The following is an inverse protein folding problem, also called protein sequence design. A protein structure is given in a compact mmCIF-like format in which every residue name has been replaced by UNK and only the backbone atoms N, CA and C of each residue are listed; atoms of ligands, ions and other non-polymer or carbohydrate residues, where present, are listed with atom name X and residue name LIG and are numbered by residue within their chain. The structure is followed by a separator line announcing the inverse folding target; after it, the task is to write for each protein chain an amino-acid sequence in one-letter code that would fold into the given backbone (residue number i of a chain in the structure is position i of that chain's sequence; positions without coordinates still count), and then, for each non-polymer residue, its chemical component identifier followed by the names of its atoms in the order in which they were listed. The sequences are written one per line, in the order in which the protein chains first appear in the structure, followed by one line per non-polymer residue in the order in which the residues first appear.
data_IF_110493240915
#
_entry.id   IF_110493240915
#
_cell.length_a   1.000
_cell.length_b   1.000
_cell.length_c   1.000
_cell.angle_alpha   90.00
_cell.angle_beta   90.00
_cell.angle_gamma   90.00
#
_symmetry.space_group_name_H-M   'P 1'
#
loop_
_entity.id
_entity.type
_entity.pdbx_description
1 polymer ?
#
# COMPACT_ATOMS: atom_id res chain seq x y z
N UNK A 1 -11.82 -41.02 8.00
CA UNK A 1 -12.41 -39.60 8.09
C UNK A 1 -11.19 -38.94 8.46
N UNK A 2 -10.30 -38.27 7.43
CA UNK A 2 -8.60 -37.66 8.22
C UNK A 2 -8.98 -36.31 8.32
N UNK A 3 -9.04 -35.56 9.04
CA UNK A 3 -8.80 -34.47 9.69
C UNK A 3 -7.22 -33.68 9.04
N UNK A 4 -7.90 -32.81 7.49
CA UNK A 4 -6.42 -32.26 7.13
C UNK A 4 -6.12 -30.76 7.79
N UNK A 5 -5.31 -30.70 8.62
CA UNK A 5 -5.15 -29.80 9.32
C UNK A 5 -4.66 -28.67 8.33
N UNK A 6 -5.47 -27.34 7.77
CA UNK A 6 -4.58 -26.51 7.19
C UNK A 6 -3.43 -26.16 7.43
N UNK A 7 -1.96 -26.27 7.76
CA UNK A 7 -0.95 -25.87 7.53
C UNK A 7 -0.83 -24.51 6.44
N UNK A 8 -0.66 -23.43 7.67
CA UNK A 8 -0.43 -21.92 6.97
C UNK A 8 1.01 -22.31 6.70
N UNK A 9 1.28 -22.27 5.43
CA UNK A 9 2.49 -22.33 4.73
C UNK A 9 3.49 -20.88 4.42
N UNK A 10 4.38 -20.74 5.52
CA UNK A 10 5.15 -19.91 5.18
C UNK A 10 5.72 -19.90 4.22
N UNK A 11 5.93 -18.97 3.13
CA UNK A 11 6.30 -19.25 2.06
C UNK A 11 8.56 -19.20 2.11
N UNK A 12 8.63 -20.27 1.32
CA UNK A 12 10.19 -20.92 1.81
C UNK A 12 11.20 -19.70 0.99
N UNK A 13 11.01 -18.92 0.36
CA UNK A 13 11.70 -18.35 -0.43
C UNK A 13 11.77 -16.74 0.46
N UNK A 14 13.00 -16.83 0.75
CA UNK A 14 13.40 -15.13 1.33
C UNK A 14 13.94 -14.28 0.18
N UNK A 15 13.68 -14.36 -0.86
CA UNK A 15 13.65 -13.50 -1.95
C UNK A 15 13.05 -11.80 -1.22
N UNK A 16 13.78 -10.99 -0.64
CA UNK A 16 13.31 -9.68 -0.69
C UNK A 16 12.59 -9.59 -1.75
N UNK A 17 11.56 -9.54 -2.04
CA UNK A 17 10.64 -8.42 -3.55
C UNK A 17 11.63 -7.53 -4.20
N UNK A 18 11.58 -7.18 -5.21
CA UNK A 18 13.18 -6.31 -5.66
C UNK A 18 12.16 -4.95 -5.35
N UNK A 19 12.61 -4.06 -4.64
CA UNK A 19 12.19 -2.18 -4.47
C UNK A 19 11.47 -1.65 -5.38
N UNK A 20 10.79 -2.42 -6.47
CA UNK A 20 10.74 -1.86 -7.54
C UNK A 20 8.94 -1.39 -7.66
N UNK A 21 8.50 -1.74 -6.52
CA UNK A 21 6.92 -1.67 -6.61
C UNK A 21 6.11 -0.42 -5.66
N UNK A 22 6.55 0.82 -6.07
CA UNK A 22 6.09 1.96 -5.42
C UNK A 22 4.82 2.49 -5.56
N UNK A 23 3.67 1.64 -5.83
CA UNK A 23 2.07 1.90 -5.99
C UNK A 23 1.35 1.97 -5.17
N UNK A 24 0.38 3.21 -5.26
CA UNK A 24 0.44 4.10 -4.01
C UNK A 24 -1.47 4.00 -3.94
N UNK A 25 -2.14 3.30 -2.60
CA UNK A 25 -3.76 4.18 -2.73
C UNK A 25 -3.74 5.65 -2.65
N UNK A 26 -4.54 6.41 -3.40
CA UNK A 26 -5.14 7.49 -3.30
C UNK A 26 -5.34 7.71 -2.08
N UNK A 27 -5.24 8.60 -0.79
CA UNK A 27 -6.03 9.09 0.17
C UNK A 27 -6.82 10.49 -0.07
N UNK A 28 -7.54 10.37 1.39
CA UNK A 28 -8.52 11.22 1.57
C UNK A 28 -8.37 12.58 1.83
N UNK A 29 -8.17 13.87 1.73
CA UNK A 29 -7.89 14.91 3.00
C UNK A 29 -8.90 16.24 2.32
N UNK A 30 -9.50 16.90 2.92
CA UNK A 30 -10.42 17.80 2.75
C UNK A 30 -10.22 18.98 4.09
N UNK A 31 -10.58 20.23 3.73
CA UNK A 31 -10.63 21.54 4.62
C UNK A 31 -11.33 22.52 4.23
N UNK A 32 -12.58 22.20 5.53
CA UNK A 32 -14.04 23.09 5.20
C UNK A 32 -13.40 24.33 6.73
N UNK A 33 -14.23 25.53 6.21
CA UNK A 33 -14.03 26.32 7.32
C UNK A 33 -15.41 26.70 7.45
N UNK A 34 -15.78 27.37 9.45
CA UNK A 34 -16.71 27.89 9.88
C UNK A 34 -16.56 29.21 9.85
N UNK A 35 -17.35 29.92 9.66
CA UNK A 35 -17.68 31.42 9.72
C UNK A 35 -19.01 31.92 10.33
N UNK A 36 -19.13 32.45 11.17
CA UNK A 36 -20.64 33.19 12.27
C UNK A 36 -21.82 32.68 10.74
N UNK A 37 -21.77 32.93 9.81
CA UNK A 37 -22.79 32.88 9.13
C UNK A 37 -23.21 31.54 8.64
N UNK A 38 -22.41 30.57 8.48
CA UNK A 38 -22.42 29.40 7.75
C UNK A 38 -23.01 28.04 8.89
N UNK A 39 -21.78 28.20 9.51
CA UNK A 39 -21.84 26.81 10.76
C UNK A 39 -21.20 27.53 12.02
N UNK A 40 -21.79 27.27 13.18
CA UNK A 40 -21.07 27.32 14.44
C UNK A 40 -19.99 26.26 14.40
N UNK A 41 -18.90 26.45 15.25
CA UNK A 41 -18.01 26.15 15.82
C UNK A 41 -18.01 25.53 17.22
N UNK A 42 -18.78 26.23 17.87
CA UNK A 42 -19.60 25.26 18.96
C UNK A 42 -20.56 23.83 18.77
N UNK A 43 -21.17 23.89 17.75
CA UNK A 43 -22.13 23.21 17.19
C UNK A 43 -21.20 21.91 16.10
N UNK A 44 -19.67 22.26 15.77
CA UNK A 44 -19.26 21.52 14.66
C UNK A 44 -18.29 21.07 16.05
N UNK A 45 -17.70 21.46 17.65
CA UNK A 45 -17.50 20.65 18.47
C UNK A 45 -18.15 19.55 19.00
N UNK A 46 -19.61 20.00 19.38
CA UNK A 46 -20.41 19.13 19.74
C UNK A 46 -20.96 17.82 18.79
N UNK A 47 -20.65 18.22 17.39
CA UNK A 47 -21.01 17.55 16.63
C UNK A 47 -19.45 16.21 16.28
N UNK A 48 -18.44 16.85 16.59
CA UNK A 48 -17.15 15.67 16.41
C UNK A 48 -17.01 14.99 17.91
N UNK A 49 -17.27 15.87 18.83
CA UNK A 49 -16.76 14.98 20.50
C UNK A 49 -18.47 14.11 20.72
N UNK A 50 -19.57 14.39 19.75
CA UNK A 50 -20.91 13.41 19.88
C UNK A 50 -21.40 13.69 21.64
N UNK A 51 -21.49 14.86 21.50
CA UNK A 51 -21.55 15.83 22.94
C UNK A 51 -23.26 16.20 22.54
N UNK A 52 -24.25 16.91 23.41
CA UNK A 52 -25.36 17.78 23.69
C UNK A 52 -26.44 16.67 22.72
N UNK A 53 -26.84 18.02 21.52
CA UNK A 53 -27.92 17.37 20.96
C UNK A 53 -27.71 15.99 19.67
N UNK A 54 -26.08 16.12 20.07
CA UNK A 54 -25.37 14.75 18.92
C UNK A 54 -25.18 14.04 19.47
N UNK A 55 -25.25 13.45 20.83
CA UNK A 55 -24.94 12.15 21.48
C UNK A 55 -25.90 11.09 21.17
N UNK A 56 -26.79 11.43 20.68
CA UNK A 56 -27.64 9.93 19.74
C UNK A 56 -27.08 9.51 18.49
N UNK A 57 -26.06 10.55 18.22
CA UNK A 57 -25.54 9.57 16.52
C UNK A 57 -24.07 8.87 17.00
N UNK A 58 -23.75 8.41 18.79
CA UNK A 58 -22.89 7.60 18.74
C UNK A 58 -23.39 6.19 18.67
N UNK A 59 -24.63 5.90 18.20
CA UNK A 59 -25.41 4.76 17.90
C UNK A 59 -24.52 4.42 16.28
N UNK A 60 -24.40 5.10 15.43
CA UNK A 60 -24.30 5.38 13.95
C UNK A 60 -22.70 5.11 13.73
N UNK A 61 -21.76 5.93 14.90
CA UNK A 61 -20.54 6.01 14.04
C UNK A 61 -19.42 5.74 15.46
N UNK A 62 -18.43 4.95 15.51
CA UNK A 62 -17.72 4.74 16.75
C UNK A 62 -16.73 6.34 16.99
N UNK A 63 -16.72 6.81 18.00
CA UNK A 63 -15.86 7.83 18.20
C UNK A 63 -14.79 7.31 19.01
N UNK A 64 -13.46 6.89 18.44
CA UNK A 64 -12.66 5.89 18.22
C UNK A 64 -11.89 7.14 19.65
N UNK A 65 -11.04 8.08 19.57
CA UNK A 65 -10.22 9.07 19.63
C UNK A 65 -10.82 10.64 19.64
N UNK A 66 -10.56 10.96 20.97
CA UNK A 66 -10.82 12.47 21.71
C UNK A 66 -10.06 13.25 22.54
N UNK A 67 -9.42 14.36 21.34
CA UNK A 67 -8.68 15.58 22.25
C UNK A 67 -8.82 16.88 21.69
N UNK A 68 -7.91 18.00 22.61
CA UNK A 68 -8.54 19.21 22.64
C UNK A 68 -6.73 19.54 23.44
N UNK A 69 -6.17 20.53 22.58
CA UNK A 69 -4.99 20.89 23.31
C UNK A 69 -5.13 22.68 22.52
N UNK A 70 -3.95 23.10 23.17
CA UNK A 70 -3.25 24.74 22.66
C UNK A 70 -4.74 25.59 23.41
N UNK A 71 -5.19 25.17 24.49
CA UNK A 71 -6.21 26.25 24.64
C UNK A 71 -5.78 27.35 25.58
N UNK A 72 -6.24 28.65 25.60
CA UNK A 72 -5.56 29.87 26.31
C UNK A 72 -6.11 29.74 27.78
N UNK A 73 -5.85 30.42 28.56
CA UNK A 73 -5.45 30.16 30.14
C UNK A 73 -7.37 29.96 30.31
N UNK A 74 -7.87 31.65 29.80
CA UNK A 74 -9.49 31.72 30.14
C UNK A 74 -10.13 30.60 29.41
N UNK A 75 -9.95 29.63 28.60
CA UNK A 75 -10.65 28.46 28.34
C UNK A 75 -11.16 27.15 29.54
N UNK A 76 -9.95 27.38 30.53
CA UNK A 76 -9.98 26.44 31.72
C UNK A 76 -10.19 24.82 31.20
N UNK A 77 -9.06 24.73 30.08
CA UNK A 77 -8.89 23.47 29.47
C UNK A 77 -10.37 23.11 28.98
N UNK A 78 -11.68 23.69 28.69
CA UNK A 78 -12.91 23.45 28.18
C UNK A 78 -12.70 23.57 27.06
N UNK A 79 -12.74 23.06 25.93
CA UNK A 79 -12.92 23.50 24.49
C UNK A 79 -13.94 23.92 24.26
N UNK A 80 -15.26 23.32 24.90
CA UNK A 80 -16.69 23.97 24.26
C UNK A 80 -16.69 25.68 24.65
N UNK A 81 -16.24 25.73 25.46
CA UNK A 81 -16.14 27.40 26.08
C UNK A 81 -15.10 27.78 25.12
N UNK A 82 -13.89 27.53 24.52
CA UNK A 82 -12.97 28.07 23.45
C UNK A 82 -14.12 28.34 22.18
N UNK A 83 -14.67 27.47 21.69
CA UNK A 83 -15.53 27.49 20.61
C UNK A 83 -16.51 28.32 20.41
N UNK A 84 -17.14 28.00 21.49
CA UNK A 84 -18.55 29.56 21.97
C UNK A 84 -17.93 30.84 21.88
N UNK A 85 -16.66 31.05 22.31
CA UNK A 85 -16.13 32.37 21.90
C UNK A 85 -15.78 32.70 21.06
N UNK A 86 -14.95 31.79 19.89
CA UNK A 86 -14.87 32.13 18.46
C UNK A 86 -16.06 32.41 18.28
N UNK A 87 -17.14 32.09 17.93
CA UNK A 87 -18.71 32.46 17.37
C UNK A 87 -19.08 33.72 18.14
N UNK A 88 -18.31 33.90 19.39
CA UNK A 88 -19.52 34.90 19.63
C UNK A 88 -18.16 36.49 19.17
N UNK A 89 -17.21 35.93 19.47
CA UNK A 89 -15.82 37.43 19.13
C UNK A 89 -15.64 37.37 18.53
N UNK A 90 -15.04 36.57 17.50
CA UNK A 90 -14.61 36.64 15.90
C UNK A 90 -14.83 37.77 15.08
N UNK A 91 -14.38 38.30 14.67
CA UNK A 91 -14.78 39.21 13.50
C UNK A 91 -15.94 38.98 12.31
N UNK A 92 -16.52 39.37 11.94
CA UNK A 92 -18.03 39.17 11.68
C UNK A 92 -17.77 38.51 10.11
N UNK A 93 -16.83 38.85 9.05
CA UNK A 93 -16.67 38.10 8.06
C UNK A 93 -15.43 37.08 8.28
N UNK A 94 -14.87 37.04 9.55
CA UNK A 94 -13.80 35.82 9.84
C UNK A 94 -14.28 34.56 9.81
N UNK A 95 -13.17 33.80 10.14
CA UNK A 95 -13.43 32.03 9.52
C UNK A 95 -13.28 31.82 11.34
N UNK A 96 -14.28 31.07 11.97
CA UNK A 96 -14.15 30.79 13.49
C UNK A 96 -13.47 29.55 13.63
N UNK A 97 -13.31 28.73 12.70
CA UNK A 97 -12.78 27.32 12.58
C UNK A 97 -12.35 26.92 11.35
N UNK A 98 -11.61 26.00 11.51
CA UNK A 98 -11.19 25.45 9.80
C UNK A 98 -11.15 24.05 10.30
N UNK A 99 -11.46 22.73 9.64
CA UNK A 99 -11.60 21.55 9.97
C UNK A 99 -11.02 21.10 8.97
N UNK A 100 -9.87 20.24 8.99
CA UNK A 100 -9.22 19.03 8.35
C UNK A 100 -10.08 17.91 8.15
N UNK A 101 -10.03 16.90 7.26
CA UNK A 101 -10.70 15.82 7.57
C UNK A 101 -9.40 14.77 6.86
N UNK A 102 -9.34 13.90 7.50
CA UNK A 102 -8.05 12.95 7.14
C UNK A 102 -8.27 11.45 6.90
N UNK A 103 -8.51 10.78 5.98
CA UNK A 103 -8.70 9.53 5.99
C UNK A 103 -7.22 8.58 6.80
N UNK A 104 -7.73 7.82 7.49
CA UNK A 104 -6.67 7.06 8.46
C UNK A 104 -6.58 5.68 7.43
N UNK A 105 -5.37 4.97 7.93
CA UNK A 105 -4.91 3.99 7.33
C UNK A 105 -5.54 2.80 8.11
N UNK A 106 -6.25 1.47 7.32
CA UNK A 106 -7.51 0.46 8.18
C UNK A 106 -6.61 -0.49 8.44
N UNK A 107 -5.34 -0.62 8.47
CA UNK A 107 -4.24 -1.59 8.30
C UNK A 107 -3.57 -0.98 9.65
N UNK A 108 -3.60 -0.12 9.80
CA UNK A 108 -3.10 0.52 12.05
C UNK A 108 -4.12 -0.34 12.72
N UNK A 109 -3.58 -0.16 13.78
CA UNK A 109 -4.39 -0.88 15.12
C UNK A 109 -5.25 0.38 15.55
N UNK A 110 -5.51 0.47 16.32
CA UNK A 110 -6.91 2.41 17.35
C UNK A 110 -5.21 2.68 18.32
N UNK A 111 -3.76 2.02 18.28
CA UNK A 111 -2.97 2.53 19.42
C UNK A 111 -2.18 3.00 18.26
N UNK A 112 -2.01 2.33 16.95
CA UNK A 112 -1.26 2.86 15.85
C UNK A 112 -1.66 3.96 15.47
N UNK A 113 -3.12 3.77 14.97
CA UNK A 113 -3.56 5.66 14.89
C UNK A 113 -3.73 6.32 15.97
N UNK A 114 -3.70 6.31 16.90
CA UNK A 114 -3.91 7.28 17.94
C UNK A 114 -2.63 7.85 17.76
N UNK A 115 -1.04 7.16 17.54
CA UNK A 115 0.06 7.67 17.57
C UNK A 115 0.38 8.65 15.70
N UNK A 116 0.08 8.01 14.78
CA UNK A 116 -0.02 8.75 13.69
C UNK A 116 -1.11 9.77 14.06
N UNK A 117 -2.25 9.93 15.02
CA UNK A 117 -3.03 11.33 15.01
C UNK A 117 -2.35 12.25 15.68
N UNK A 118 -1.74 11.83 16.93
CA UNK A 118 -0.82 12.59 17.35
C UNK A 118 0.02 13.41 16.96
N UNK A 119 0.87 12.63 15.56
CA UNK A 119 1.49 13.25 14.77
C UNK A 119 1.01 13.89 13.58
N UNK A 120 -0.12 13.91 12.97
CA UNK A 120 -0.85 14.36 12.78
C UNK A 120 -1.55 16.20 13.15
N UNK A 121 -1.25 15.82 14.51
CA UNK A 121 -1.88 17.21 15.02
C UNK A 121 -0.63 17.98 15.26
N UNK A 122 0.17 17.24 15.89
CA UNK A 122 1.35 18.09 15.73
C UNK A 122 2.32 18.73 14.95
N UNK A 123 2.20 18.05 13.69
CA UNK A 123 2.62 18.44 12.01
C UNK A 123 1.29 19.78 11.93
N UNK A 124 -0.23 19.68 11.97
CA UNK A 124 -0.67 20.65 11.52
C UNK A 124 -0.68 22.36 12.89
N UNK A 125 -0.52 21.95 14.21
CA UNK A 125 -0.73 22.86 15.18
C UNK A 125 -0.13 23.37 15.54
N UNK A 126 1.66 22.53 15.75
CA UNK A 126 1.94 23.10 17.17
C UNK A 126 3.05 24.22 16.53
N UNK A 127 3.56 24.46 15.66
CA UNK A 127 4.44 25.39 14.92
C UNK A 127 3.38 27.10 15.31
N UNK A 128 2.10 26.99 15.25
CA UNK A 128 1.73 28.51 15.49
C UNK A 128 0.91 28.17 17.27
N UNK A 129 0.79 26.58 17.49
CA UNK A 129 0.42 26.74 18.76
C UNK A 129 -1.24 26.53 18.78
N UNK A 130 -2.10 26.19 17.63
CA UNK A 130 -3.47 26.20 17.39
C UNK A 130 -4.08 26.04 18.27
N UNK A 131 -5.21 26.22 18.72
CA UNK A 131 -5.69 25.57 20.06
C UNK A 131 -6.98 24.97 18.57
N UNK A 132 -7.44 23.49 18.95
CA UNK A 132 -7.66 22.44 18.34
C UNK A 132 -8.69 21.93 19.45
N UNK A 133 -9.60 21.02 18.59
CA UNK A 133 -10.01 19.57 18.80
C UNK A 133 -10.09 18.88 17.78
N UNK A 134 -9.97 17.62 18.04
CA UNK A 134 -9.60 16.29 17.19
C UNK A 134 -10.30 15.31 17.81
N UNK A 135 -10.95 14.42 16.73
CA UNK A 135 -11.78 13.35 16.60
C UNK A 135 -11.84 12.33 15.54
N UNK A 136 -11.42 11.15 16.42
CA UNK A 136 -11.22 9.95 15.24
C UNK A 136 -12.71 9.24 15.23
N UNK A 137 -13.21 9.20 14.11
CA UNK A 137 -14.75 8.48 13.93
C UNK A 137 -14.13 7.26 12.96
N UNK A 138 -15.22 6.57 13.11
CA UNK A 138 -15.28 5.21 12.35
C UNK A 138 -16.27 4.85 11.99
N UNK A 139 -16.76 4.42 11.04
CA UNK A 139 -18.00 4.29 10.40
C UNK A 139 -17.75 3.06 8.79
N UNK A 140 -18.67 2.47 8.47
CA UNK A 140 -18.84 1.31 7.30
C UNK A 140 -19.33 2.14 6.30
N UNK A 141 -18.24 1.84 5.49
CA UNK A 141 -18.44 2.58 3.58
C UNK A 141 -20.08 2.63 3.41
N UNK A 142 -20.75 3.42 3.30
CA UNK A 142 -21.94 3.37 2.60
C UNK A 142 -21.86 2.37 1.03
N UNK A 143 -20.32 2.63 0.36
CA UNK A 143 -19.94 1.81 -1.09
C UNK A 143 -19.51 0.40 -0.91
N UNK A 144 -18.83 0.27 0.24
CA UNK A 144 -18.35 -0.85 0.37
C UNK A 144 -18.48 -1.61 1.33
N UNK A 145 -19.09 -1.05 2.90
CA UNK A 145 -19.59 -1.74 3.74
C UNK A 145 -18.04 -1.76 4.45
N UNK A 146 -17.08 -1.68 4.00
CA UNK A 146 -15.91 -1.96 4.98
C UNK A 146 -15.38 -0.03 5.99
N UNK A 147 -14.80 -0.50 7.24
CA UNK A 147 -14.44 0.46 8.22
C UNK A 147 -13.51 1.72 7.87
N UNK A 148 -14.10 2.87 7.73
CA UNK A 148 -13.61 4.20 7.02
C UNK A 148 -12.89 4.81 8.47
N UNK A 149 -12.14 4.51 8.95
CA UNK A 149 -11.77 4.91 10.13
C UNK A 149 -10.84 6.58 9.57
N UNK A 150 -11.22 7.82 10.46
CA UNK A 150 -10.69 9.25 9.54
C UNK A 150 -10.97 10.69 10.78
N UNK A 151 -9.93 11.06 10.74
CA UNK A 151 -9.62 12.04 11.72
C UNK A 151 -10.09 13.00 11.27
N UNK A 152 -10.81 14.32 12.26
CA UNK A 152 -11.55 15.69 12.05
C UNK A 152 -10.30 16.35 12.88
N UNK A 153 -9.69 17.10 12.44
CA UNK A 153 -8.79 17.99 13.10
C UNK A 153 -9.60 19.34 13.09
N UNK A 154 -10.01 19.84 14.15
CA UNK A 154 -10.75 21.17 13.80
C UNK A 154 -9.78 22.28 14.80
N UNK A 155 -9.44 23.18 13.89
CA UNK A 155 -8.29 24.39 14.75
C UNK A 155 -8.73 25.57 14.74
N UNK A 156 -8.24 26.70 15.70
CA UNK A 156 -8.54 27.94 15.03
C UNK A 156 -7.35 28.45 14.32
N UNK A 157 -7.48 29.27 13.80
CA UNK A 157 -6.50 30.04 12.73
C UNK A 157 -5.45 30.97 14.04
N UNK A 158 -6.26 31.06 14.65
CA UNK A 158 -5.67 32.42 15.75
C UNK A 158 -4.43 31.42 16.59
N UNK A 159 -2.86 32.20 16.46
CA UNK A 159 -2.22 31.21 17.00
C UNK A 159 -1.87 31.96 18.26
N UNK A 160 -1.08 31.24 19.31
CA UNK A 160 -0.91 31.50 20.82
C UNK A 160 0.71 31.49 21.04
N UNK A 161 1.19 31.23 19.31
CA UNK A 161 2.75 31.40 19.45
C UNK A 161 3.36 32.60 19.85
N UNK A 162 2.83 33.94 20.09
CA UNK A 162 3.58 35.35 20.52
C UNK A 162 3.77 34.97 22.04
N UNK A 163 2.91 34.29 22.76
CA UNK A 163 3.20 34.03 24.45
C UNK A 163 2.52 35.31 24.87
N UNK A 164 1.60 35.85 24.37
CA UNK A 164 0.93 37.26 25.16
C UNK A 164 -0.59 36.43 25.44
N UNK A 165 -0.83 36.46 26.54
CA UNK A 165 -1.84 36.28 27.27
C UNK A 165 -3.24 37.72 27.22
N UNK A 166 -4.47 37.29 26.47
CA UNK A 166 -5.45 38.04 26.20
C UNK A 166 -6.46 37.77 26.82
N UNK A 167 -7.61 38.24 27.37
CA UNK A 167 -8.63 37.94 27.73
C UNK A 167 -9.55 37.37 26.61
N UNK A 168 -10.83 36.44 26.11
CA UNK A 168 -11.27 36.60 25.48
C UNK A 168 -11.94 37.11 24.30
N UNK A 169 -12.50 38.84 25.05
CA UNK A 169 -13.37 39.31 24.02
C UNK A 169 -12.06 39.84 23.11
N UNK A 170 -10.78 40.04 23.62
CA UNK A 170 -9.37 40.93 23.02
C UNK A 170 -8.55 39.66 21.72
N UNK A 171 -9.01 38.65 22.56
CA UNK A 171 -8.33 37.17 21.42
C UNK A 171 -8.74 37.67 20.35
N UNK A 172 -10.18 37.60 19.94
CA UNK A 172 -10.50 37.42 18.60
C UNK A 172 -10.15 38.84 17.98
N UNK A 173 -10.23 39.82 18.25
CA UNK A 173 -9.81 41.01 17.50
C UNK A 173 -9.24 41.13 16.71
N UNK A 174 -8.81 42.36 16.25
CA UNK A 174 -7.80 42.32 15.08
C UNK A 174 -6.26 42.22 15.27
N UNK A 175 -5.67 41.49 15.32
CA UNK A 175 -3.99 41.94 15.27
C UNK A 175 -3.62 42.62 14.97
N UNK A 176 -2.92 43.63 16.11
CA UNK A 176 -1.94 45.02 15.19
C UNK A 176 -0.63 44.81 15.74
N UNK A 177 0.28 44.43 14.69
CA UNK A 177 1.67 44.24 14.20
C UNK A 177 2.71 45.34 15.36
N UNK A 178 1.92 46.30 15.26
CA UNK A 178 3.25 47.78 15.80
C UNK A 178 2.47 47.38 17.87
N UNK A 179 1.37 47.14 17.93
CA UNK A 179 0.91 46.93 19.21
C UNK A 179 0.35 45.45 19.71
N UNK A 180 0.56 44.47 19.67
CA UNK A 180 0.20 42.68 19.68
C UNK A 180 -0.51 42.76 20.93
N UNK A 181 0.18 44.06 21.96
CA UNK A 181 -0.52 43.05 23.63
C UNK A 181 -1.78 43.88 23.33
N UNK A 182 -2.04 45.38 22.44
CA UNK A 182 -3.54 45.97 22.45
C UNK A 182 -4.41 45.37 21.32
N UNK A 183 -3.31 43.81 20.24
CA UNK A 183 -4.48 43.58 19.29
C UNK A 183 -4.91 42.20 19.99
N UNK A 184 -5.41 41.50 19.30
CA UNK A 184 -6.16 40.16 18.88
C UNK A 184 -4.75 39.42 18.89
N UNK A 185 -4.71 37.95 18.97
CA UNK A 185 -4.13 37.07 18.83
C UNK A 185 -3.78 37.05 17.03
N UNK A 186 -2.65 36.91 16.64
CA UNK A 186 -1.91 36.44 15.45
C UNK A 186 -2.78 35.85 14.31
N UNK A 187 -3.85 36.07 13.31
CA UNK A 187 -4.51 34.92 12.86
C UNK A 187 -3.72 34.64 11.16
N UNK A 188 -3.07 33.54 11.56
CA UNK A 188 -1.88 32.82 10.40
C UNK A 188 -3.24 32.14 9.09
N UNK A 189 -3.80 32.71 8.28
CA UNK A 189 -4.61 32.11 7.21
C UNK A 189 -3.73 31.94 6.45
N UNK A 190 -3.98 30.68 5.35
CA UNK A 190 -3.18 30.69 4.22
C UNK A 190 -2.48 31.39 3.54
N UNK A 191 -2.56 33.07 3.44
CA UNK A 191 -2.50 33.80 2.88
C UNK A 191 -1.46 34.98 3.68
N UNK A 192 -1.72 34.57 4.66
CA UNK A 192 -0.59 34.92 6.22
C UNK A 192 0.80 34.40 6.16
N UNK A 193 0.54 32.71 5.45
CA UNK A 193 1.40 31.78 5.84
C UNK A 193 1.87 31.65 4.27
N UNK A 194 1.55 33.14 3.67
CA UNK A 194 2.06 32.32 2.26
C UNK A 194 1.77 31.09 1.48
N UNK A 195 0.92 30.57 1.22
CA UNK A 195 0.60 29.18 1.25
C UNK A 195 -0.54 29.66 0.18
N UNK A 196 -1.33 30.51 0.47
CA UNK A 196 -2.18 31.11 -0.59
C UNK A 196 -3.61 29.83 -1.15
N UNK A 197 -3.60 29.52 -2.89
CA UNK A 197 -4.37 28.47 -2.95
C UNK A 197 -4.06 26.94 -2.76
N UNK A 198 -2.63 27.02 -2.83
CA UNK A 198 -1.96 25.94 -2.56
C UNK A 198 -1.98 25.25 -1.10
N UNK A 199 -2.34 25.91 0.12
CA UNK A 199 -2.55 25.28 1.44
C UNK A 199 -3.10 23.77 1.34
N UNK A 200 -3.91 23.71 0.47
CA UNK A 200 -4.34 22.44 0.28
C UNK A 200 -3.43 20.84 0.31
N UNK A 201 -2.77 21.67 -0.90
CA UNK A 201 -1.82 20.66 -1.68
C UNK A 201 -0.40 20.74 -0.72
N UNK A 202 0.42 21.57 0.34
CA UNK A 202 1.15 21.50 1.42
C UNK A 202 0.39 20.58 2.82
N UNK A 203 -0.73 20.66 2.89
CA UNK A 203 -1.55 19.92 4.03
C UNK A 203 -0.92 18.16 3.46
N UNK A 204 -1.63 18.28 2.35
CA UNK A 204 -1.79 17.02 1.71
C UNK A 204 -0.19 16.16 1.84
N UNK A 205 0.35 16.89 1.30
CA UNK A 205 2.22 16.40 1.11
C UNK A 205 2.21 16.36 2.32
N UNK A 206 1.94 16.71 3.77
CA UNK A 206 2.31 16.86 4.62
C UNK A 206 1.81 15.17 5.68
N UNK A 207 0.45 15.10 5.53
CA UNK A 207 -0.35 14.22 5.90
C UNK A 207 -0.10 12.54 4.83
N UNK A 208 0.32 13.02 3.58
CA UNK A 208 1.66 11.42 2.90
C UNK A 208 2.29 11.46 3.51
N UNK A 209 3.54 12.18 3.80
CA UNK A 209 4.77 11.54 4.69
C UNK A 209 4.64 11.05 6.06
N UNK A 210 3.59 11.72 6.93
CA UNK A 210 3.37 11.85 8.25
C UNK A 210 2.35 10.10 7.88
N UNK A 211 1.61 9.69 7.29
CA UNK A 211 0.77 8.54 6.96
C UNK A 211 1.80 7.08 6.22
N UNK A 212 2.84 7.79 5.54
CA UNK A 212 4.01 6.85 4.64
C UNK A 212 4.91 6.26 5.52
N UNK A 213 4.76 7.09 6.86
CA UNK A 213 5.98 7.39 7.66
C UNK A 213 5.71 6.40 8.75
N UNK A 214 4.26 5.92 9.18
CA UNK A 214 3.37 5.23 9.96
C UNK A 214 3.30 4.12 9.46
N UNK A 215 3.48 3.81 8.10
CA UNK A 215 2.56 2.36 7.31
C UNK A 215 3.60 1.90 7.24
N UNK A 216 4.76 2.50 7.27
CA UNK A 216 6.27 1.85 6.89
C UNK A 216 6.77 1.27 8.24
N UNK A 217 6.24 1.67 9.23
CA UNK A 217 6.73 1.27 10.61
C UNK A 217 5.83 0.31 11.14
N UNK A 218 4.80 0.35 10.69
CA UNK A 218 3.41 -0.29 11.28
C UNK A 218 2.66 -1.32 10.32
N UNK A 219 3.09 -1.32 9.01
CA UNK A 219 1.97 -2.27 8.06
C UNK A 219 2.68 -2.05 6.64
N UNK A 220 3.86 -2.72 6.64
CA UNK A 220 5.07 -2.16 5.26
C UNK A 220 4.29 -2.79 4.42
N UNK A 221 3.87 -4.16 4.20
CA UNK A 221 3.18 -4.17 3.29
C UNK A 221 1.72 -4.79 3.26
N UNK A 222 0.84 -4.93 2.42
CA UNK A 222 -0.58 -5.43 2.57
C UNK A 222 -0.60 -6.68 1.27
N UNK A 223 -1.26 -7.32 1.54
CA UNK A 223 -2.09 -8.44 0.92
C UNK A 223 -2.76 -7.58 -0.17
N UNK A 224 -2.69 -7.88 -1.74
CA UNK A 224 -3.77 -7.37 -3.00
C UNK A 224 -4.07 -9.16 -3.60
N UNK A 225 -5.66 -9.00 -3.52
CA UNK A 225 -5.71 -9.84 -4.23
C UNK A 225 -6.41 -9.75 -5.74
N UNK A 226 -6.22 -10.18 -6.76
CA UNK A 226 -6.90 -10.11 -8.56
C UNK A 226 -7.20 -11.40 -8.59
N UNK A 227 -8.25 -11.83 -9.16
CA UNK A 227 -8.85 -12.96 -10.01
C UNK A 227 -8.36 -14.28 -9.01
N UNK A 228 -8.30 -13.93 -7.65
CA UNK A 228 -7.83 -15.33 -6.85
C UNK A 228 -6.52 -15.24 -6.62
N UNK A 229 -5.88 -14.42 -7.33
CA UNK A 229 -4.25 -14.29 -7.02
C UNK A 229 -3.84 -13.43 -6.23
N UNK A 230 -3.45 -13.63 -4.87
CA UNK A 230 -2.87 -13.08 -3.70
C UNK A 230 -1.88 -12.46 -3.72
N UNK A 231 -0.76 -11.36 -3.83
CA UNK A 231 0.13 -11.22 -3.82
C UNK A 231 0.86 -10.00 -2.62
N UNK A 232 1.90 -9.62 -2.21
CA UNK A 232 2.04 -8.41 -1.27
C UNK A 232 2.36 -7.22 -1.95
N UNK A 233 2.54 -6.02 -1.38
CA UNK A 233 2.91 -4.81 -2.01
C UNK A 233 3.64 -4.06 -0.86
N UNK A 234 3.89 -2.84 -1.39
CA UNK A 234 4.04 -2.01 0.06
C UNK A 234 3.12 -1.08 -0.17
N UNK A 235 3.06 -0.99 1.22
CA UNK A 235 1.76 -0.07 1.83
C UNK A 235 1.76 1.46 1.73
N UNK A 236 1.54 1.91 1.11
CA UNK A 236 1.48 3.38 1.11
C UNK A 236 0.20 4.14 0.83
N UNK A 237 0.23 5.05 0.22
CA UNK A 237 -0.67 6.69 -0.11
C UNK A 237 -0.07 7.46 -0.55
N UNK A 238 -0.74 8.03 -1.66
CA UNK A 238 -0.22 9.41 -2.43
C UNK A 238 -1.76 10.20 -2.14
N UNK A 239 -1.04 11.96 -2.38
CA UNK A 239 -1.65 12.83 -2.44
C UNK A 239 -1.89 13.33 -3.83
N UNK A 240 -1.19 12.89 -4.74
CA UNK A 240 -1.18 13.02 -6.13
C UNK A 240 -2.53 12.91 -6.71
N UNK A 241 -3.05 13.76 -7.64
CA UNK A 241 -4.72 13.62 -8.66
C UNK A 241 -4.15 12.12 -9.06
N UNK A 242 -4.80 12.20 -10.08
CA UNK A 242 -4.90 10.85 -11.14
C UNK A 242 -4.11 11.00 -11.81
N UNK A 243 -4.29 12.70 -12.86
CA UNK A 243 -3.49 13.02 -13.54
C UNK A 243 -1.85 13.29 -13.44
N UNK A 244 -1.64 13.87 -12.08
CA UNK A 244 -0.28 13.78 -11.92
C UNK A 244 0.49 12.91 -11.57
N UNK A 245 -0.43 11.49 -11.32
CA UNK A 245 -0.06 10.20 -11.14
C UNK A 245 0.05 9.42 -12.13
N UNK A 246 -0.26 10.03 -13.35
CA UNK A 246 -0.62 8.69 -13.89
C UNK A 246 0.85 9.66 -14.91
N UNK A 247 0.91 10.89 -14.74
CA UNK A 247 2.01 11.67 -15.87
C UNK A 247 3.55 11.18 -14.66
N UNK A 248 3.71 11.37 -14.02
CA UNK A 248 4.61 10.43 -13.05
C UNK A 248 5.09 8.66 -12.82
N UNK A 249 4.14 8.34 -13.04
CA UNK A 249 4.09 7.06 -13.08
C UNK A 249 3.64 6.07 -13.89
N UNK A 250 3.33 6.68 -15.28
CA UNK A 250 3.00 6.23 -16.55
C UNK A 250 2.18 5.37 -16.41
N UNK A 251 1.12 5.50 -15.65
CA UNK A 251 -0.13 5.20 -15.23
C UNK A 251 -1.42 5.38 -16.08
N UNK A 252 -2.79 4.71 -16.15
CA UNK A 252 -3.79 5.02 -16.75
C UNK A 252 -4.70 5.09 -15.53
N UNK A 253 -4.54 5.74 -15.15
CA UNK A 253 -5.71 5.59 -13.84
C UNK A 253 -6.74 6.75 -13.85
N UNK A 254 -8.16 6.06 -14.01
CA UNK A 254 -9.22 7.46 -14.19
C UNK A 254 -9.74 7.28 -12.74
N UNK A 255 -10.21 9.03 -12.90
CA UNK A 255 -11.54 9.54 -12.26
C UNK A 255 -12.43 8.59 -11.57
N UNK A 256 -12.36 9.15 -10.57
CA UNK A 256 -13.83 8.16 -9.44
C UNK A 256 -14.63 8.81 -9.42
N UNK A 257 -15.90 9.18 -9.94
CA UNK A 257 -17.03 9.93 -9.65
C UNK A 257 -17.07 9.99 -7.93
N UNK A 258 -17.28 11.71 -7.89
CA UNK A 258 -18.39 11.14 -6.29
C UNK A 258 -19.80 11.27 -6.53
N UNK A 259 -20.40 10.54 -5.69
CA UNK A 259 -22.04 10.49 -5.87
C UNK A 259 -22.37 11.67 -4.31
N UNK A 260 -23.00 13.04 -4.37
CA UNK A 260 -23.31 13.62 -3.20
C UNK A 260 -23.76 12.68 -2.26
N UNK A 261 -23.33 12.99 -0.31
CA UNK A 261 -24.50 12.46 0.21
C UNK A 261 -25.94 12.59 0.42
N UNK A 262 -25.91 13.26 0.05
CA UNK A 262 -27.55 13.25 0.21
C UNK A 262 -28.59 12.77 -0.60
N UNK A 263 -27.93 12.21 -2.07
CA UNK A 263 -28.47 11.50 -2.78
C UNK A 263 -28.47 9.81 -2.60
N UNK A 264 -27.34 9.41 -1.60
CA UNK A 264 -27.09 8.12 -1.31
C UNK A 264 -27.97 7.97 0.57
N UNK A 265 -28.35 9.11 1.15
CA UNK A 265 -29.17 8.83 2.02
C UNK A 265 -30.58 9.28 2.25
N UNK A 266 -30.61 9.95 1.07
CA UNK A 266 -32.55 10.25 0.52
C UNK A 266 -33.01 10.12 -0.28
N UNK A 267 -32.84 9.02 -0.98
CA UNK A 267 -33.44 9.47 -2.44
C UNK A 267 -35.18 9.55 -3.05
N UNK A 268 -35.14 10.39 -3.66
CA UNK A 268 -36.53 11.02 -3.51
C UNK A 268 -37.97 10.47 -4.44
N UNK A 269 -37.27 9.27 -5.00
CA UNK A 269 -38.10 8.44 -5.90
C UNK A 269 -37.36 7.00 -6.53
N UNK A 270 -38.10 6.36 -7.37
CA UNK A 270 -37.48 5.37 -7.56
C UNK A 270 -36.50 5.32 -8.64
N UNK A 271 -36.50 6.23 -10.02
CA UNK A 271 -35.63 6.75 -10.50
C UNK A 271 -34.01 7.13 -10.19
N UNK A 272 -34.65 7.82 -9.31
CA UNK A 272 -33.10 8.11 -8.49
C UNK A 272 -32.53 7.15 -7.95
N UNK A 273 -33.30 6.34 -7.12
CA UNK A 273 -32.59 5.27 -6.36
C UNK A 273 -31.49 4.09 -8.32
N UNK A 274 -32.18 3.93 -8.97
CA UNK A 274 -31.71 3.40 -10.02
C UNK A 274 -30.62 4.11 -10.26
N UNK A 275 -30.78 5.46 -10.68
CA UNK A 275 -29.39 5.69 -11.38
C UNK A 275 -28.61 5.97 -9.82
N UNK A 276 -28.47 5.83 -9.10
CA UNK A 276 -27.65 5.88 -7.76
C UNK A 276 -27.22 4.94 -7.91
N UNK A 277 -27.59 3.46 -8.15
CA UNK A 277 -27.47 2.39 -8.15
C UNK A 277 -26.12 2.39 -9.29
N UNK A 278 -26.70 2.59 -10.39
CA UNK A 278 -25.82 2.75 -11.77
C UNK A 278 -24.49 2.93 -11.55
N UNK A 279 -24.35 4.72 -10.60
CA UNK A 279 -23.70 5.13 -10.26
C UNK A 279 -22.58 4.18 -9.49
N UNK A 280 -23.09 4.10 -8.55
CA UNK A 280 -22.61 2.87 -7.26
C UNK A 280 -21.86 1.64 -8.37
N UNK A 281 -22.34 1.05 -9.40
CA UNK A 281 -21.93 -0.02 -9.59
C UNK A 281 -20.50 0.59 -10.73
N UNK A 282 -20.91 1.82 -11.77
CA UNK A 282 -19.93 2.40 -12.01
C UNK A 282 -18.31 2.56 -11.61
N UNK A 283 -18.77 3.29 -10.22
CA UNK A 283 -17.58 3.67 -9.24
C UNK A 283 -16.75 2.05 -9.23
N UNK A 284 -17.53 1.18 -8.48
CA UNK A 284 -17.13 -0.19 -8.31
C UNK A 284 -16.12 -0.54 -9.25
N UNK A 285 -16.77 -0.51 -10.79
CA UNK A 285 -15.94 -0.87 -11.94
C UNK A 285 -14.81 -0.02 -11.70
N UNK A 286 -14.71 1.28 -11.99
CA UNK A 286 -13.55 2.04 -12.40
C UNK A 286 -12.80 1.87 -11.01
N UNK A 287 -13.24 1.76 -9.73
CA UNK A 287 -11.97 1.32 -9.00
C UNK A 287 -11.35 -0.10 -8.75
N UNK A 288 -12.04 -1.32 -9.33
CA UNK A 288 -11.19 -2.24 -9.76
C UNK A 288 -10.45 -2.24 -10.80
N UNK A 289 -10.50 -1.50 -12.20
CA UNK A 289 -9.91 -1.00 -12.99
C UNK A 289 -8.27 -0.72 -12.88
N UNK A 290 -8.90 0.40 -12.05
CA UNK A 290 -7.74 1.33 -11.18
C UNK A 290 -6.99 0.66 -10.22
N UNK A 291 -7.60 -0.61 -9.64
CA UNK A 291 -6.37 -1.38 -8.65
C UNK A 291 -5.93 -2.22 -9.73
N UNK A 292 -6.31 -2.46 -10.48
CA UNK A 292 -5.76 -3.72 -12.05
C UNK A 292 -4.75 -2.95 -12.39
N UNK A 293 -4.81 -1.65 -12.66
CA UNK A 293 -3.56 -0.63 -13.56
C UNK A 293 -2.43 -0.82 -12.42
N UNK A 294 -2.92 -0.23 -10.96
CA UNK A 294 -1.92 0.33 -9.96
C UNK A 294 -0.99 -1.68 -9.99
N UNK A 295 -1.69 -2.31 -9.83
CA UNK A 295 -0.77 -3.73 -9.09
C UNK A 295 -0.38 -4.77 -10.58
N UNK A 296 -0.76 -4.05 -11.74
CA UNK A 296 -0.55 -4.80 -13.08
C UNK A 296 0.87 -5.84 -13.08
N UNK A 297 1.72 -5.09 -12.71
CA UNK A 297 2.98 -5.90 -12.74
C UNK A 297 3.34 -6.60 -11.62
N UNK A 298 2.71 -6.33 -10.43
CA UNK A 298 2.50 -7.10 -9.63
C UNK A 298 1.96 -8.15 -9.44
N UNK A 299 1.20 -8.03 -10.22
CA UNK A 299 -0.15 -9.14 -10.41
C UNK A 299 0.34 -10.22 -11.46
N UNK A 300 0.89 -9.96 -12.50
CA UNK A 300 1.63 -10.53 -13.86
C UNK A 300 3.01 -11.82 -12.79
N UNK A 301 3.72 -10.92 -12.25
CA UNK A 301 4.60 -11.34 -11.72
C UNK A 301 3.93 -12.77 -10.87
N UNK A 302 3.18 -12.63 -9.86
CA UNK A 302 2.50 -13.42 -9.25
C UNK A 302 2.17 -14.38 -9.55
N UNK A 303 1.17 -14.55 -10.93
CA UNK A 303 0.38 -15.48 -11.47
C UNK A 303 1.39 -16.34 -12.47
N UNK A 304 2.60 -15.38 -12.46
CA UNK A 304 3.78 -16.37 -13.06
C UNK A 304 4.47 -17.20 -12.17
N UNK A 305 4.55 -16.69 -10.61
CA UNK A 305 5.13 -17.28 -9.72
C UNK A 305 4.12 -18.54 -9.18
N UNK A 306 2.80 -18.31 -9.53
CA UNK A 306 1.81 -19.19 -8.94
C UNK A 306 2.05 -20.34 -10.17
N UNK A 307 1.90 -20.22 -11.37
CA UNK A 307 2.17 -21.10 -12.38
C UNK A 307 3.65 -22.27 -12.63
N UNK A 308 4.72 -21.36 -11.99
CA UNK A 308 5.83 -22.27 -11.77
C UNK A 308 5.78 -23.05 -10.21
N UNK A 309 4.68 -22.54 -9.01
CA UNK A 309 5.00 -23.43 -7.82
C UNK A 309 4.02 -24.60 -8.57
N UNK A 310 3.13 -24.38 -9.09
CA UNK A 310 2.20 -25.76 -9.75
C UNK A 310 2.77 -26.52 -10.50
N UNK A 311 3.79 -26.26 -11.18
CA UNK A 311 4.41 -27.38 -11.82
C UNK A 311 5.21 -27.73 -11.23
N UNK A 312 5.53 -27.10 -10.01
CA UNK A 312 6.66 -27.57 -8.95
C UNK A 312 6.16 -28.54 -8.53
N UNK A 313 4.69 -28.31 -8.27
CA UNK A 313 4.43 -29.42 -7.10
C UNK A 313 3.61 -30.38 -8.04
N UNK A 314 3.27 -30.72 -8.98
CA UNK A 314 2.91 -31.71 -10.42
C UNK A 314 4.30 -32.27 -10.35
N UNK A 315 5.45 -31.84 -10.24
CA UNK A 315 6.29 -32.24 -10.69
C UNK A 315 6.56 -33.68 -9.35
N UNK A 316 6.62 -33.29 -7.95
CA UNK A 316 6.88 -33.31 -6.74
C UNK A 316 5.25 -34.11 -6.58
N UNK A 317 4.87 -33.86 -6.79
CA UNK A 317 3.90 -35.33 -7.02
C UNK A 317 3.88 -36.39 -7.56
N UNK A 318 4.23 -36.20 -8.74
CA UNK A 318 4.29 -37.64 -9.57
C UNK A 318 5.85 -38.28 -8.64
N UNK A 319 6.67 -37.36 -8.29
CA UNK A 319 7.92 -37.76 -7.55
C UNK A 319 7.37 -39.37 -6.23
N UNK A 320 6.65 -38.78 -5.41
CA UNK A 320 6.28 -39.70 -4.75
C UNK A 320 5.01 -40.56 -4.67
N UNK A 321 4.49 -40.93 -6.39
CA UNK A 321 3.94 -42.05 -6.72
C UNK A 321 4.78 -43.39 -6.83
N UNK A 322 6.30 -43.11 -7.17
CA UNK A 322 7.05 -44.26 -7.95
C UNK A 322 7.08 -45.33 -6.90
N UNK A 323 6.73 -46.62 -7.61
CA UNK A 323 7.38 -48.22 -7.41
C UNK A 323 9.14 -48.28 -8.25
N UNK A 324 9.92 -48.89 -7.77
CA UNK A 324 11.15 -48.76 -8.44
C UNK A 324 11.42 -49.50 -9.48
N UNK A 325 10.42 -49.91 -10.53
CA UNK A 325 10.45 -49.70 -12.07
C UNK A 325 10.40 -48.98 -12.84
N UNK A 326 9.43 -48.06 -12.64
CA UNK A 326 9.01 -46.97 -13.51
C UNK A 326 10.16 -45.67 -13.80
N UNK A 327 10.77 -45.65 -12.32
CA UNK A 327 11.63 -43.96 -12.50
C UNK A 327 11.87 -43.44 -13.63
N UNK A 328 12.84 -44.10 -14.25
CA UNK A 328 14.04 -43.78 -15.55
C UNK A 328 12.56 -42.88 -16.28
N UNK A 329 11.62 -43.41 -16.95
CA UNK A 329 10.74 -43.19 -17.89
C UNK A 329 10.14 -42.00 -17.13
N UNK A 330 9.88 -41.55 -16.20
CA UNK A 330 9.11 -40.53 -15.58
C UNK A 330 9.94 -39.23 -15.21
N UNK A 331 11.59 -39.59 -15.15
CA UNK A 331 12.05 -38.71 -14.51
C UNK A 331 12.78 -38.14 -15.83
N UNK A 332 12.63 -38.96 -16.92
CA UNK A 332 12.79 -37.95 -18.26
C UNK A 332 11.48 -37.31 -18.58
N UNK A 333 10.56 -38.08 -18.97
CA UNK A 333 9.09 -37.24 -19.45
C UNK A 333 9.48 -35.45 -18.34
N UNK A 334 9.77 -35.24 -17.01
CA UNK A 334 9.70 -34.30 -16.33
C UNK A 334 11.00 -33.49 -16.86
N UNK A 335 11.78 -33.49 -17.10
CA UNK A 335 12.38 -33.07 -17.40
C UNK A 335 12.47 -32.45 -18.84
N UNK A 336 12.14 -33.33 -19.79
CA UNK A 336 11.73 -32.99 -20.65
C UNK A 336 10.10 -31.95 -21.27
N UNK A 337 9.45 -31.88 -19.82
CA UNK A 337 8.47 -30.86 -20.05
C UNK A 337 8.42 -29.93 -19.36
N UNK A 338 9.84 -29.71 -18.32
CA UNK A 338 10.37 -28.40 -18.05
C UNK A 338 10.89 -28.11 -18.70
N UNK A 339 11.73 -28.44 -19.80
CA UNK A 339 12.84 -28.27 -20.93
C UNK A 339 11.81 -27.58 -21.94
N UNK A 340 10.42 -27.92 -22.46
CA UNK A 340 10.02 -27.38 -23.21
C UNK A 340 8.87 -26.29 -22.46
N UNK A 341 8.37 -26.29 -21.25
CA UNK A 341 8.10 -24.71 -20.46
C UNK A 341 9.12 -24.18 -20.45
N UNK A 342 10.34 -24.03 -20.08
CA UNK A 342 11.48 -22.95 -20.55
C UNK A 342 11.95 -22.74 -21.98
N UNK A 343 11.74 -23.70 -23.05
CA UNK A 343 11.81 -22.76 -24.15
C UNK A 343 10.58 -22.24 -24.61
N UNK A 344 9.15 -22.85 -24.05
CA UNK A 344 8.08 -21.40 -24.45
C UNK A 344 8.04 -20.30 -23.86
N UNK A 345 8.39 -20.41 -22.33
CA UNK A 345 9.06 -19.02 -21.69
C UNK A 345 10.09 -18.18 -22.09
N UNK A 346 10.89 -19.11 -22.95
CA UNK A 346 12.16 -18.12 -23.90
C UNK A 346 11.83 -17.75 -24.81
N UNK A 347 10.61 -18.13 -25.61
CA UNK A 347 9.86 -17.66 -27.02
C UNK A 347 9.02 -16.25 -26.72
N UNK A 348 8.43 -16.58 -25.65
CA UNK A 348 7.25 -15.39 -25.03
C UNK A 348 8.70 -14.27 -24.96
N UNK A 349 9.35 -14.41 -24.15
CA UNK A 349 10.07 -14.05 -23.41
C UNK A 349 11.39 -12.75 -24.52
N UNK A 350 11.48 -13.46 -25.49
CA UNK A 350 11.74 -12.93 -27.22
C UNK A 350 11.13 -11.47 -27.60
N UNK A 351 9.74 -11.38 -27.01
CA UNK A 351 8.86 -10.19 -27.47
C UNK A 351 8.57 -9.20 -26.63
N UNK A 352 8.91 -9.60 -25.22
CA UNK A 352 8.12 -8.65 -23.84
C UNK A 352 9.15 -8.77 -22.83
N UNK A 353 9.66 -7.77 -21.99
CA UNK A 353 9.87 -7.28 -20.72
C UNK A 353 10.96 -7.81 -19.90
N UNK A 354 11.54 -7.27 -19.61
CA UNK A 354 12.76 -7.97 -18.21
C UNK A 354 12.17 -9.40 -17.28
N UNK A 355 10.93 -8.92 -17.04
CA UNK A 355 10.31 -9.45 -16.17
C UNK A 355 10.21 -11.43 -16.53
N UNK A 356 9.90 -11.15 -17.41
CA UNK A 356 9.68 -12.65 -18.36
C UNK A 356 11.31 -13.37 -18.60
N UNK A 357 12.48 -12.52 -18.65
CA UNK A 357 13.82 -12.80 -18.12
C UNK A 357 14.14 -13.42 -17.17
N UNK A 358 13.79 -13.12 -16.32
CA UNK A 358 13.82 -13.47 -15.10
C UNK A 358 12.93 -14.57 -14.23
N UNK A 359 11.63 -15.07 -14.67
CA UNK A 359 10.97 -15.97 -14.63
C UNK A 359 11.91 -16.63 -15.36
N UNK A 360 12.40 -16.81 -16.64
CA UNK A 360 13.23 -17.98 -16.87
C UNK A 360 14.27 -18.38 -16.40
N UNK A 361 15.29 -17.57 -15.76
CA UNK A 361 16.38 -17.87 -15.29
C UNK A 361 15.53 -18.39 -13.92
N UNK A 362 14.71 -18.53 -13.53
CA UNK A 362 13.59 -19.09 -11.90
C UNK A 362 13.37 -20.26 -12.47
N UNK A 363 12.64 -20.69 -13.76
CA UNK A 363 12.28 -22.21 -14.02
C UNK A 363 13.53 -22.81 -14.36
N UNK A 364 14.21 -22.50 -14.95
CA UNK A 364 15.64 -22.87 -15.04
C UNK A 364 16.59 -23.45 -13.47
N UNK A 365 16.85 -22.37 -12.74
CA UNK A 365 17.43 -22.79 -12.00
C UNK A 365 16.37 -24.33 -11.09
N UNK A 366 15.10 -23.98 -10.91
CA UNK A 366 14.70 -24.98 -10.07
C UNK A 366 14.22 -26.76 -11.33
N UNK A 367 14.83 -26.31 -12.50
CA UNK A 367 14.51 -27.07 -12.96
C UNK A 367 15.90 -27.99 -13.02
N UNK A 368 17.00 -27.48 -12.71
CA UNK A 368 18.25 -27.77 -12.23
C UNK A 368 18.56 -28.10 -10.48
N UNK A 369 17.89 -27.44 -9.83
CA UNK A 369 17.84 -28.75 -8.18
C UNK A 369 17.14 -29.52 -8.40
N UNK A 370 15.97 -29.61 -9.17
CA UNK A 370 15.54 -31.05 -9.01
C UNK A 370 16.33 -31.68 -9.74
N UNK A 371 16.90 -31.49 -11.24
CA UNK A 371 17.86 -32.28 -10.81
C UNK A 371 19.10 -32.52 -10.17
N UNK A 372 19.62 -31.74 -9.64
CA UNK A 372 20.71 -32.39 -8.92
C UNK A 372 20.53 -33.07 -7.53
N UNK A 373 19.07 -33.04 -7.26
CA UNK A 373 18.07 -33.81 -6.01
C UNK A 373 18.12 -35.25 -6.57
N UNK A 374 17.57 -35.28 -7.55
CA UNK A 374 17.95 -36.48 -8.52
C UNK A 374 19.05 -37.38 -8.66
N UNK A 375 19.73 -36.86 -8.95
CA UNK A 375 21.56 -37.36 -8.93
C UNK A 375 22.22 -37.42 -7.70
N UNK A 376 21.45 -36.86 -6.25
CA UNK A 376 22.19 -37.53 -4.84
C UNK A 376 21.74 -38.48 -4.98
N UNK A 377 20.10 -39.10 -4.99
CA UNK A 377 19.78 -40.06 -5.18
C UNK A 377 20.17 -41.47 -5.82
N UNK A 378 20.42 -41.39 -7.20
CA UNK A 378 20.25 -42.27 -8.44
C UNK A 378 21.79 -41.45 -9.05
N UNK A 379 22.69 -41.90 -8.74
CA UNK A 379 24.02 -40.92 -9.64
C UNK A 379 24.29 -42.33 -11.09
N UNK A 380 23.52 -42.54 -11.95
CA UNK A 380 23.72 -43.39 -12.95
C UNK A 380 24.85 -42.47 -14.13
N UNK A 381 25.42 -43.01 -14.97
CA UNK A 381 26.35 -42.30 -15.82
C UNK A 381 25.37 -41.66 -16.88
N UNK A 382 24.23 -42.39 -17.40
CA UNK A 382 23.14 -41.79 -18.15
C UNK A 382 22.36 -40.36 -18.03
N UNK A 383 22.32 -40.47 -16.48
CA UNK A 383 21.43 -39.89 -16.26
C UNK A 383 22.41 -37.79 -15.35
N UNK A 384 23.64 -38.55 -15.63
CA UNK A 384 24.58 -37.42 -15.26
C UNK A 384 25.17 -36.77 -16.29
N UNK A 385 25.10 -37.71 -17.45
CA UNK A 385 25.62 -37.24 -18.93
C UNK A 385 24.54 -36.30 -19.38
N UNK A 386 23.25 -37.08 -19.50
CA UNK A 386 22.33 -36.03 -19.68
C UNK A 386 22.00 -34.63 -19.00
N UNK A 387 22.18 -34.73 -17.44
CA UNK A 387 22.13 -33.41 -16.60
C UNK A 387 23.60 -32.59 -17.56
N UNK A 388 24.98 -33.12 -17.70
CA UNK A 388 25.82 -32.58 -17.68
C UNK A 388 25.45 -31.25 -19.51
N UNK A 389 24.86 -32.33 -20.72
CA UNK A 389 24.29 -31.66 -21.98
C UNK A 389 23.63 -30.73 -21.44
N UNK A 390 22.22 -30.96 -20.79
CA UNK A 390 21.10 -29.44 -20.19
C UNK A 390 22.02 -28.75 -19.64
N UNK A 391 22.57 -28.86 -18.49
CA UNK A 391 23.44 -27.48 -17.89
C UNK A 391 24.55 -26.59 -18.86
N UNK A 392 25.06 -27.10 -19.93
CA UNK A 392 25.55 -26.81 -20.93
C UNK A 392 24.76 -25.99 -21.83
N UNK A 393 23.68 -26.90 -22.48
CA UNK A 393 23.25 -25.56 -23.29
C UNK A 393 22.38 -24.57 -22.54
N UNK A 394 21.61 -25.10 -20.76
CA UNK A 394 21.37 -23.55 -20.43
C UNK A 394 22.43 -22.79 -19.88
N UNK A 395 23.59 -22.86 -20.23
CA UNK A 395 24.65 -21.83 -19.98
C UNK A 395 24.69 -20.73 -21.16
N UNK A 396 24.78 -21.62 -22.55
CA UNK A 396 24.70 -20.93 -23.85
C UNK A 396 23.80 -20.19 -23.83
N UNK A 397 22.32 -20.69 -23.56
CA UNK A 397 21.19 -19.95 -23.44
C UNK A 397 21.27 -18.51 -22.14
N UNK A 398 21.66 -19.03 -21.21
CA UNK A 398 22.23 -17.06 -20.70
C UNK A 398 23.02 -16.43 -21.27
N UNK A 399 23.96 -16.66 -22.10
CA UNK A 399 24.98 -16.10 -22.68
C UNK A 399 24.20 -15.25 -24.32
N UNK A 400 23.29 -16.01 -24.70
CA UNK A 400 22.10 -15.29 -25.52
C UNK A 400 21.36 -14.46 -24.79
N UNK A 401 21.09 -14.49 -23.76
CA UNK A 401 20.14 -13.45 -22.69
C UNK A 401 20.73 -12.21 -22.26
N UNK A 402 22.23 -12.08 -22.54
CA UNK A 402 23.31 -11.20 -21.98
C UNK A 402 23.26 -10.50 -23.66
N UNK A 403 23.11 -10.73 -24.95
CA UNK A 403 22.77 -9.81 -25.79
C UNK A 403 21.74 -9.44 -25.85
N UNK A 404 20.65 -9.76 -25.38
CA UNK A 404 19.35 -9.50 -25.77
C UNK A 404 18.61 -8.52 -24.84
N UNK A 405 18.82 -8.46 -24.08
CA UNK A 405 17.97 -7.95 -22.59
C UNK A 405 18.94 -7.13 -21.24
N UNK A 406 19.03 -6.32 -21.36
CA UNK A 406 19.02 -5.20 -20.18
C UNK A 406 18.96 -5.89 -18.73
N UNK A 407 19.40 -7.06 -18.44
CA UNK A 407 19.32 -7.95 -17.05
C UNK A 407 20.51 -7.70 -16.35
N UNK A 408 20.45 -7.04 -15.23
CA UNK A 408 21.29 -7.14 -13.72
C UNK A 408 22.88 -7.89 -14.43
N UNK A 409 23.98 -7.22 -15.17
CA UNK A 409 25.11 -8.01 -15.12
C UNK A 409 25.42 -9.22 -13.60
N UNK A 410 25.30 -8.40 -12.37
CA UNK A 410 25.72 -9.01 -11.42
C UNK A 410 24.43 -10.65 -11.31
N UNK A 411 23.61 -10.10 -11.39
CA UNK A 411 22.51 -11.63 -11.02
C UNK A 411 22.71 -12.44 -12.04
N UNK A 412 22.95 -12.25 -13.50
CA UNK A 412 23.54 -12.78 -14.42
C UNK A 412 25.21 -13.73 -14.03
N UNK A 413 25.62 -12.61 -13.46
CA UNK A 413 26.74 -13.41 -13.23
C UNK A 413 27.21 -14.69 -11.77
N UNK A 414 25.96 -14.45 -11.29
CA UNK A 414 25.96 -15.48 -10.19
C UNK A 414 24.94 -16.16 -10.50
N UNK A 415 24.22 -16.26 -11.13
CA UNK A 415 23.94 -17.51 -11.72
C UNK A 415 24.33 -18.48 -12.59
N UNK A 416 25.17 -17.95 -13.48
CA UNK A 416 26.36 -18.52 -14.27
C UNK A 416 27.51 -19.43 -13.46
N UNK A 417 27.67 -18.18 -12.30
CA UNK A 417 28.55 -19.49 -11.60
C UNK A 417 28.13 -20.82 -10.68
N UNK A 418 26.75 -20.48 -10.57
CA UNK A 418 26.13 -21.78 -9.65
C UNK A 418 26.07 -22.69 -10.69
N UNK A 419 26.03 -22.62 -12.05
CA UNK A 419 25.49 -23.14 -13.24
C UNK A 419 27.08 -24.04 -12.91
N UNK A 420 27.85 -23.01 -13.09
CA UNK A 420 29.62 -23.51 -13.75
C UNK A 420 29.23 -24.79 -11.99
N UNK A 421 29.43 -24.53 -10.89
CA UNK A 421 29.18 -24.95 -10.00
C UNK A 421 28.52 -26.29 -9.91
N UNK A 422 27.69 -26.72 -10.41
CA UNK A 422 26.89 -27.84 -10.51
C UNK A 422 27.45 -28.69 -11.57
N UNK A 423 28.10 -27.68 -12.67
CA UNK A 423 28.62 -28.70 -14.12
C UNK A 423 29.81 -29.27 -13.62
N UNK A 424 30.64 -28.71 -12.53
CA UNK A 424 31.87 -29.26 -12.03
C UNK A 424 31.72 -30.47 -11.17
N UNK A 425 30.41 -30.21 -10.36
CA UNK A 425 29.87 -31.40 -9.24
C UNK A 425 29.54 -32.74 -10.13
N UNK A 426 29.07 -32.31 -11.21
CA UNK A 426 28.69 -33.60 -12.45
C UNK A 426 29.50 -34.06 -12.90
N UNK A 427 30.58 -33.10 -13.03
CA UNK A 427 31.87 -33.74 -14.16
C UNK A 427 32.66 -34.59 -13.20
N UNK A 428 32.88 -33.89 -12.01
CA UNK A 428 33.67 -35.05 -10.75
C UNK A 428 32.90 -36.05 -10.77
N UNK A 429 31.02 -36.73 -10.78
CA UNK A 429 31.15 -37.87 -10.60
C UNK A 429 31.45 -38.49 -11.79
N UNK A 430 31.19 -38.04 -13.21
CA UNK A 430 30.95 -38.78 -14.18
C UNK A 430 33.09 -39.36 -14.30
N UNK A 431 33.81 -38.75 -13.59
CA UNK A 431 35.45 -38.84 -13.95
C UNK A 431 35.52 -40.21 -12.75
N UNK A 432 34.91 -40.07 -11.72
CA UNK A 432 34.83 -41.59 -10.82
C UNK A 432 34.33 -42.46 -11.31
N UNK A 433 33.04 -42.35 -12.24
CA UNK A 433 32.82 -43.33 -12.75
C UNK A 433 33.65 -44.26 -13.74
N UNK A 434 34.12 -42.96 -14.44
CA UNK A 434 35.30 -43.54 -15.43
C UNK A 434 36.27 -44.20 -15.17
N UNK A 435 36.78 -43.60 -13.92
CA UNK A 435 38.03 -44.15 -12.79
C UNK A 435 37.69 -45.60 -12.62
N UNK A 436 36.64 -46.36 -12.17
CA UNK A 436 35.78 -47.15 -11.59
C UNK A 436 35.96 -48.58 -12.93
N UNK A 437 35.27 -47.78 -14.09
CA UNK A 437 35.06 -48.77 -15.23
C UNK A 437 36.11 -48.91 -15.55
N UNK A 438 37.39 -48.06 -16.00
CA UNK A 438 38.59 -48.61 -16.31
C UNK A 438 39.16 -49.42 -15.25
N UNK A 439 39.03 -49.92 -14.12
CA UNK A 439 39.57 -50.42 -12.87
C UNK A 439 38.75 -51.95 -12.97
N UNK A 440 37.59 -51.67 -14.12
CA UNK A 440 37.01 -52.85 -13.80
C UNK A 440 36.90 -53.80 -15.23
N UNK A 441 37.50 -53.23 -15.94
CA UNK A 441 38.07 -53.35 -17.79
C UNK A 441 39.24 -54.17 -17.44
#
# INVERSE_FOLDING_TARGET
MIVLQKRQFSSPCGAKAPTIWKKMAMYYLNVRHNTKKDNSSKNTFHYLTRTAHFAAHKDQEELELCLSGNLPDWADNAPEKFWAAADRFEIERGRTSAVITVALPKELSRSQRAELVHSLIQGFTAEHQFPYTAAVHQHPSALTGEEQPHLHLMYSERSLSDGIARPKEQFFKQYRPKHPAAGGAPKMTANALGQGKHQIRVFRQQAEDLINAALKRYAPTKTICIDDISFEVENRVSCLSYADYNAKYGTQLKEVPQIPRWKLHNPVDGEMILAVQQQIAEIKRIREDNKRELYKQAYELAKQQQLACSALEAVQALSVYEVVNERETLYERHILELDRKAREVKRLAAHQDHVEAKHYLYIMERKQELLMQMLQLDPRKNLLTLAKAMIQNDIKLIADLEHHWEVNAFELKCVKNSQQLKLNRIQEKLDVIAYIEAQQA
#
